data_IF_520903381036
#
_entry.id   IF_520903381036
#
_cell.length_a   1.000
_cell.length_b   1.000
_cell.length_c   1.000
_cell.angle_alpha   90.00
_cell.angle_beta   90.00
_cell.angle_gamma   90.00
#
_symmetry.space_group_name_H-M   'P 1'
#
loop_
_entity.id
_entity.type
_entity.pdbx_description
1 polymer ?
#
# COMPACT_ATOMS: atom_id res chain seq x y z
N UNK A 1 -4.29 -4.99 6.06
CA UNK A 1 -2.65 -4.12 5.49
C UNK A 1 -3.05 -3.55 4.38
N UNK A 2 -2.71 -2.54 4.53
CA UNK A 2 -3.32 -1.17 3.51
C UNK A 2 -1.78 -0.88 3.05
N UNK A 3 -1.28 -0.48 1.75
CA UNK A 3 -0.50 0.30 1.49
C UNK A 3 -0.84 1.92 1.14
N UNK A 4 -0.51 2.75 1.81
CA UNK A 4 -0.80 4.44 1.90
C UNK A 4 -0.21 4.89 1.09
N UNK A 5 -0.56 5.83 0.00
CA UNK A 5 0.24 7.02 -0.72
C UNK A 5 1.19 7.63 -0.32
N UNK A 6 0.83 8.13 0.93
CA UNK A 6 1.73 8.96 1.73
C UNK A 6 3.11 8.05 2.45
N UNK A 7 2.78 6.96 2.50
CA UNK A 7 3.63 6.19 3.41
C UNK A 7 5.09 5.98 1.86
N UNK A 8 4.15 5.73 0.89
CA UNK A 8 5.43 5.34 -0.09
C UNK A 8 6.92 6.04 0.01
N UNK A 9 7.27 7.12 0.13
CA UNK A 9 8.54 8.06 0.35
C UNK A 9 9.34 7.43 1.70
N UNK A 10 8.43 7.30 2.43
CA UNK A 10 8.76 6.97 3.73
C UNK A 10 9.39 5.64 3.92
N UNK A 11 8.32 4.84 3.67
CA UNK A 11 9.26 3.00 3.22
C UNK A 11 10.08 2.96 1.82
N UNK A 12 10.41 4.00 0.78
CA UNK A 12 11.20 3.95 -0.18
C UNK A 12 12.35 3.89 0.39
N UNK A 13 12.89 5.09 1.36
CA UNK A 13 13.88 5.71 1.97
C UNK A 13 14.68 4.83 2.79
N UNK A 14 13.64 3.86 3.71
CA UNK A 14 13.88 2.79 4.50
C UNK A 14 14.46 1.75 4.05
N UNK A 15 13.89 1.17 2.96
CA UNK A 15 13.97 -0.07 2.13
C UNK A 15 15.84 0.18 1.38
N UNK A 16 15.98 1.05 0.73
CA UNK A 16 17.13 1.60 0.56
C UNK A 16 18.25 2.03 1.26
N UNK A 17 17.76 2.68 1.95
CA UNK A 17 18.99 3.32 2.92
C UNK A 17 19.23 1.76 4.10
N UNK A 18 17.66 0.73 4.72
CA UNK A 18 18.72 -0.28 4.96
C UNK A 18 19.34 -1.35 4.49
N UNK A 19 19.28 -1.27 3.10
CA UNK A 19 19.98 -2.32 1.85
C UNK A 19 21.17 -2.21 2.01
N UNK A 20 21.40 -0.64 1.75
CA UNK A 20 22.62 -0.19 1.29
C UNK A 20 23.79 -0.13 2.71
N UNK A 21 23.22 0.46 3.73
CA UNK A 21 23.69 0.26 5.22
C UNK A 21 23.93 -1.18 5.31
N UNK A 22 23.55 -2.37 5.19
CA UNK A 22 23.77 -3.99 5.15
C UNK A 22 24.63 -4.19 4.19
N UNK A 23 24.96 -3.40 3.36
CA UNK A 23 25.89 -3.77 1.90
C UNK A 23 25.63 -5.08 1.03
N UNK A 24 23.94 -5.24 1.22
CA UNK A 24 22.89 -5.86 0.18
C UNK A 24 23.02 -5.79 -1.43
N UNK A 25 23.02 -4.25 -1.15
CA UNK A 25 23.56 -3.47 -2.84
C UNK A 25 24.26 -2.66 -2.60
N UNK A 26 24.96 -2.06 -4.32
CA UNK A 26 25.68 -0.98 -4.43
C UNK A 26 24.81 -0.22 -5.05
N UNK A 27 24.61 0.82 -4.93
CA UNK A 27 23.70 1.36 -6.06
C UNK A 27 24.76 3.31 -6.04
N UNK A 28 24.46 3.22 -7.65
CA UNK A 28 25.31 4.01 -8.19
C UNK A 28 24.71 5.91 -7.87
N UNK A 29 23.21 5.99 -8.19
CA UNK A 29 22.26 7.22 -7.69
C UNK A 29 21.35 6.35 -6.33
N UNK A 30 21.59 7.31 -5.09
CA UNK A 30 20.72 6.27 -4.32
C UNK A 30 19.29 7.45 -4.01
N UNK A 31 18.87 8.59 -4.66
CA UNK A 31 18.05 9.38 -5.25
C UNK A 31 17.12 8.45 -6.05
N UNK A 32 17.75 8.10 -7.32
CA UNK A 32 17.01 7.68 -8.74
C UNK A 32 16.77 6.33 -8.12
N UNK A 33 17.65 5.15 -6.87
CA UNK A 33 16.88 4.16 -6.64
C UNK A 33 16.19 4.31 -5.83
N UNK A 34 15.46 5.09 -5.35
CA UNK A 34 14.67 5.55 -4.28
C UNK A 34 13.79 6.15 -5.20
N UNK A 35 13.06 6.84 -5.98
CA UNK A 35 12.75 7.11 -7.26
C UNK A 35 11.92 5.39 -7.75
N UNK A 36 12.95 4.68 -8.11
CA UNK A 36 12.35 3.21 -8.70
C UNK A 36 11.26 2.49 -8.02
N UNK A 37 11.84 2.52 -6.57
CA UNK A 37 11.22 1.99 -5.54
C UNK A 37 10.15 2.45 -5.24
N UNK A 38 9.83 3.89 -5.46
CA UNK A 38 8.36 4.56 -5.02
C UNK A 38 7.72 4.24 -6.22
N UNK A 39 8.29 4.26 -7.37
CA UNK A 39 7.59 4.36 -8.66
C UNK A 39 6.72 2.76 -8.84
N UNK A 40 7.54 1.84 -8.50
CA UNK A 40 7.07 0.65 -8.11
C UNK A 40 5.39 0.13 -7.40
N UNK A 41 5.31 1.08 -6.17
CA UNK A 41 4.70 0.79 -5.04
C UNK A 41 3.51 2.21 -5.62
N UNK A 42 3.93 2.99 -6.54
CA UNK A 42 2.97 3.86 -6.39
C UNK A 42 1.88 3.16 -7.96
N UNK A 43 2.86 2.29 -8.50
CA UNK A 43 2.21 1.42 -9.95
C UNK A 43 1.27 0.76 -9.44
N UNK A 44 1.48 -0.26 -8.19
CA UNK A 44 0.40 -0.83 -7.62
C UNK A 44 -0.67 0.07 -7.10
N UNK A 45 -0.99 0.79 -6.21
CA UNK A 45 -1.58 1.87 -6.02
C UNK A 45 -2.59 2.28 -7.05
N UNK A 46 -2.02 2.58 -8.28
CA UNK A 46 -2.94 3.41 -9.84
C UNK A 46 -3.18 2.12 -9.78
N UNK A 47 -2.93 0.96 -10.08
CA UNK A 47 -3.48 -0.26 -10.31
C UNK A 47 -4.89 -1.00 -9.38
N UNK A 48 -4.85 -0.73 -8.12
CA UNK A 48 -5.78 -0.83 -7.59
C UNK A 48 -6.90 0.12 -7.57
N UNK A 49 -6.13 1.47 -7.66
CA UNK A 49 -7.51 2.50 -8.15
C UNK A 49 -8.50 2.20 -9.14
N UNK A 50 -7.44 1.38 -10.51
CA UNK A 50 -8.09 1.14 -11.71
C UNK A 50 -9.24 -0.15 -11.43
N UNK A 51 -8.83 -1.21 -10.43
CA UNK A 51 -9.73 -2.15 -10.10
C UNK A 51 -11.24 -1.66 -9.44
N UNK A 52 -11.18 -0.75 -9.01
CA UNK A 52 -11.76 -0.25 -8.00
C UNK A 52 -12.84 0.65 -8.45
N UNK A 53 -12.35 1.56 -9.83
CA UNK A 53 -13.33 2.43 -10.72
C UNK A 53 -14.31 1.69 -11.30
N UNK A 54 -13.40 0.35 -12.20
CA UNK A 54 -14.00 -0.73 -12.95
C UNK A 54 -14.57 -1.33 -12.26
N UNK A 55 -14.75 -1.27 -11.05
CA UNK A 55 -15.37 -2.38 -10.17
C UNK A 55 -17.07 -1.83 -9.94
N UNK A 56 -17.15 -0.45 -9.90
CA UNK A 56 -17.70 0.41 -9.71
C UNK A 56 -18.95 0.89 -10.97
N UNK A 57 -17.83 0.89 -11.89
CA UNK A 57 -18.78 0.91 -13.28
C UNK A 57 -19.40 -0.15 -14.12
N UNK A 58 -19.18 -1.54 -13.50
CA UNK A 58 -19.46 -2.82 -13.49
C UNK A 58 -20.44 -2.87 -12.86
N UNK A 59 -20.77 -2.05 -11.89
CA UNK A 59 -21.97 -2.56 -10.43
C UNK A 59 -23.30 -1.53 -10.97
N UNK A 60 -22.55 -0.16 -11.87
CA UNK A 60 -23.62 0.70 -12.33
C UNK A 60 -24.41 -0.28 -13.37
N UNK A 61 -23.68 -0.73 -14.27
CA UNK A 61 -24.37 -1.18 -16.00
C UNK A 61 -25.15 -2.06 -15.33
N UNK A 62 -24.87 -2.46 -14.23
CA UNK A 62 -25.56 -3.99 -13.69
C UNK A 62 -26.98 -3.39 -13.51
N UNK A 63 -26.91 -2.78 -12.66
CA UNK A 63 -27.76 -2.16 -11.32
C UNK A 63 -27.30 -2.91 -9.84
N UNK A 64 -25.94 -3.38 -9.50
CA UNK A 64 -25.91 -4.26 -8.42
C UNK A 64 -25.75 -2.93 -7.01
N UNK A 65 -26.07 -3.61 -5.98
CA UNK A 65 -26.19 -2.63 -4.24
C UNK A 65 -24.94 -2.74 -3.96
N UNK A 66 -24.33 -1.53 -3.62
CA UNK A 66 -23.07 -1.24 -3.10
C UNK A 66 -22.32 -2.63 -2.58
N UNK A 67 -23.32 -3.35 -1.12
CA UNK A 67 -22.57 -4.47 -0.41
C UNK A 67 -22.10 -5.28 -1.62
N UNK A 68 -22.02 -5.42 -2.97
CA UNK A 68 -21.52 -6.14 -3.78
C UNK A 68 -20.02 -6.16 -3.86
N UNK A 69 -19.63 -4.28 -3.72
CA UNK A 69 -18.33 -3.91 -4.39
C UNK A 69 -17.18 -4.68 -4.09
N UNK A 70 -16.73 -5.35 -2.76
CA UNK A 70 -15.95 -6.40 -2.55
C UNK A 70 -15.79 -7.14 -3.18
N UNK A 71 -16.98 -7.99 -3.77
CA UNK A 71 -16.55 -9.06 -4.54
C UNK A 71 -16.88 -8.84 -5.80
N UNK A 72 -17.36 -7.68 -6.45
CA UNK A 72 -16.88 -7.16 -7.73
C UNK A 72 -15.39 -6.74 -8.27
N UNK A 73 -14.59 -6.13 -6.81
CA UNK A 73 -13.36 -5.71 -6.83
C UNK A 73 -12.25 -6.75 -6.97
N UNK A 74 -12.93 -7.89 -6.21
CA UNK A 74 -11.97 -9.07 -6.19
C UNK A 74 -12.22 -9.89 -7.60
N UNK A 75 -13.51 -9.80 -8.39
CA UNK A 75 -13.72 -10.24 -9.73
C UNK A 75 -12.62 -9.79 -10.62
N UNK A 76 -12.79 -8.45 -10.47
CA UNK A 76 -11.87 -7.24 -11.55
C UNK A 76 -10.54 -7.40 -11.25
N UNK A 77 -10.03 -7.80 -10.21
CA UNK A 77 -8.64 -8.10 -9.56
C UNK A 77 -8.32 -9.02 -10.01
N UNK A 78 -8.82 -10.42 -10.54
CA UNK A 78 -8.45 -11.44 -10.74
C UNK A 78 -8.45 -11.54 -12.12
N UNK A 79 -9.24 -10.85 -12.74
CA UNK A 79 -9.59 -10.93 -14.03
C UNK A 79 -8.25 -10.20 -14.77
N UNK A 80 -7.79 -8.97 -14.50
CA UNK A 80 -6.58 -8.13 -14.15
C UNK A 80 -5.39 -8.68 -13.88
N UNK A 81 -5.39 -9.79 -12.96
CA UNK A 81 -4.05 -10.30 -12.53
C UNK A 81 -3.02 -9.43 -11.65
N UNK A 82 -4.22 -8.78 -10.86
CA UNK A 82 -3.49 -7.25 -10.20
C UNK A 82 -4.07 -8.27 -8.35
N UNK A 83 -3.03 -8.60 -7.63
CA UNK A 83 -3.50 -9.05 -6.18
C UNK A 83 -3.91 -7.97 -5.41
N UNK A 84 -4.27 -8.04 -4.55
CA UNK A 84 -5.67 -7.44 -3.40
C UNK A 84 -5.68 -8.13 -2.01
N UNK A 85 -6.03 -7.29 -1.03
CA UNK A 85 -6.21 -7.40 1.07
C UNK A 85 -4.48 -8.29 0.55
N UNK A 86 -4.15 -9.48 1.11
CA UNK A 86 -2.95 -10.31 1.60
C UNK A 86 -1.75 -10.48 0.89
N UNK A 87 -2.71 -10.86 -0.91
CA UNK A 87 -1.66 -11.05 -1.87
C UNK A 87 -0.98 -10.04 -2.47
N UNK A 88 -1.36 -8.53 -1.40
CA UNK A 88 -0.82 -7.55 -2.18
C UNK A 88 1.01 -7.50 -1.74
N UNK A 89 1.14 -7.60 -0.81
CA UNK A 89 2.31 -7.47 -0.17
C UNK A 89 3.55 -8.28 -0.91
N UNK A 90 2.93 -9.86 -1.30
CA UNK A 90 4.10 -10.86 -1.78
C UNK A 90 4.23 -9.75 -3.27
N UNK A 91 3.11 -9.50 -4.14
CA UNK A 91 3.11 -8.61 -5.31
C UNK A 91 3.76 -8.20 -5.43
N UNK A 92 3.69 -6.69 -4.45
CA UNK A 92 4.57 -5.49 -4.75
C UNK A 92 6.25 -5.89 -4.16
N UNK A 93 6.72 -6.95 -2.94
CA UNK A 93 8.29 -7.39 -2.82
C UNK A 93 8.83 -8.29 -4.50
N UNK A 94 7.64 -9.01 -5.19
CA UNK A 94 8.09 -9.56 -6.12
C UNK A 94 8.67 -8.24 -6.94
N UNK A 95 7.79 -7.44 -7.36
CA UNK A 95 7.86 -6.17 -8.21
C UNK A 95 9.63 -5.36 -7.83
N UNK A 96 9.62 -5.14 -6.60
CA UNK A 96 10.41 -4.43 -5.51
C UNK A 96 11.81 -5.23 -5.99
N UNK A 97 11.65 -6.81 -5.73
CA UNK A 97 13.20 -7.30 -6.37
C UNK A 97 13.29 -7.11 -7.85
N UNK A 98 12.41 -7.33 -8.42
CA UNK A 98 12.68 -7.52 -10.24
C UNK A 98 13.40 -6.20 -10.63
N UNK A 99 12.63 -5.01 -10.05
CA UNK A 99 12.73 -3.41 -10.20
C UNK A 99 14.50 -3.92 -9.93
N UNK A 100 14.98 -4.09 -8.67
CA UNK A 100 16.85 -4.17 -7.73
C UNK A 100 17.89 -5.11 -8.46
N UNK A 101 16.89 -5.60 -9.26
CA UNK A 101 17.85 -6.43 -10.35
C UNK A 101 18.06 -6.25 -11.98
N UNK A 102 17.13 -5.53 -12.11
CA UNK A 102 16.74 -4.37 -13.40
C UNK A 102 17.13 -3.01 -13.61
N UNK A 103 17.39 -2.48 -12.68
CA UNK A 103 17.59 -0.89 -13.04
C UNK A 103 19.11 -0.45 -12.97
N UNK A 104 19.40 0.51 -13.91
CA UNK A 104 20.70 0.63 -14.16
C UNK A 104 21.25 1.21 -12.76
N UNK A 105 20.24 1.70 -11.53
CA UNK A 105 20.95 2.70 -10.94
C UNK A 105 20.88 1.81 -9.73
N UNK A 106 21.37 0.75 -9.88
CA UNK A 106 21.77 -0.54 -8.91
C UNK A 106 22.84 -1.33 -9.49
N UNK A 107 24.24 -0.49 -8.96
CA UNK A 107 25.26 -1.28 -9.76
C UNK A 107 25.63 -3.07 -9.48
N UNK A 108 25.47 -3.64 -8.34
CA UNK A 108 25.44 -4.87 -7.62
C UNK A 108 24.38 -5.17 -6.48
N UNK A 109 24.03 -6.40 -6.65
CA UNK A 109 23.44 -6.85 -5.57
C UNK A 109 24.04 -8.04 -5.07
N UNK A 110 24.45 -8.22 -4.06
CA UNK A 110 25.06 -9.45 -2.67
C UNK A 110 24.44 -10.23 -1.96
N UNK A 111 23.14 -10.04 -1.90
CA UNK A 111 22.52 -10.80 -0.87
C UNK A 111 21.65 -11.77 -1.72
N UNK A 112 20.67 -12.47 -1.92
CA UNK A 112 20.18 -13.65 -1.91
C UNK A 112 18.79 -13.00 -1.83
N UNK A 113 17.94 -13.46 -2.93
CA UNK A 113 16.43 -12.95 -2.96
C UNK A 113 15.92 -13.11 -1.62
N UNK A 114 16.32 -14.55 -0.63
CA UNK A 114 15.25 -14.72 0.70
C UNK A 114 15.84 -13.66 1.56
N UNK A 115 17.16 -13.38 1.49
CA UNK A 115 17.14 -12.05 2.47
C UNK A 115 16.70 -10.62 2.35
N UNK A 116 16.74 -10.13 0.72
CA UNK A 116 16.40 -9.16 0.51
C UNK A 116 14.74 -8.82 0.35
N UNK A 117 14.17 -9.95 0.33
CA UNK A 117 12.17 -10.29 0.52
C UNK A 117 12.06 -9.91 2.52
N UNK A 118 13.09 -10.93 2.94
CA UNK A 118 12.82 -10.90 4.67
C UNK A 118 13.13 -9.62 5.50
N UNK A 119 13.91 -8.55 5.17
CA UNK A 119 14.28 -7.00 4.81
C UNK A 119 13.13 -6.37 4.38
N UNK A 120 12.84 -6.74 3.39
CA UNK A 120 11.56 -5.28 3.06
C UNK A 120 10.27 -6.16 3.12
N UNK A 121 9.87 -7.16 3.89
CA UNK A 121 9.00 -7.73 4.03
C UNK A 121 8.93 -7.08 5.55
N UNK A 122 9.91 -6.97 6.45
CA UNK A 122 9.76 -6.39 7.66
C UNK A 122 9.79 -4.98 7.65
N UNK A 123 10.50 -4.04 6.43
CA UNK A 123 10.23 -2.65 6.61
C UNK A 123 8.90 -2.32 6.11
N UNK A 124 7.88 -3.28 5.12
CA UNK A 124 7.03 -3.11 4.63
C UNK A 124 5.72 -3.14 5.57
N UNK A 125 5.90 -4.51 6.74
CA UNK A 125 4.68 -4.98 7.61
C UNK A 125 4.59 -3.39 8.38
N UNK A 126 5.58 -3.22 9.13
CA UNK A 126 5.85 -1.82 10.32
C UNK A 126 5.16 -0.57 9.26
N UNK A 127 4.88 -0.67 8.36
CA UNK A 127 3.89 0.90 7.61
C UNK A 127 2.23 0.39 7.12
N UNK A 128 2.05 -0.78 6.70
CA UNK A 128 1.23 -1.52 6.19
C UNK A 128 -0.14 -1.87 7.35
N UNK A 129 0.17 -1.99 8.52
CA UNK A 129 -0.38 -2.53 9.18
C UNK A 129 -0.92 -1.69 10.61
N UNK A 130 -1.15 -0.26 10.05
CA UNK A 130 -1.79 0.70 10.49
C UNK A 130 -3.69 0.93 10.75
N UNK A 131 -3.92 0.16 10.34
CA UNK A 131 -5.68 -0.07 10.52
C UNK A 131 -5.87 -0.14 12.00
N UNK A 132 -5.65 -0.85 12.49
CA UNK A 132 -6.33 -0.82 13.87
C UNK A 132 -6.04 0.58 15.17
N UNK A 133 -5.00 0.98 14.70
CA UNK A 133 -4.54 1.44 15.48
C UNK A 133 -5.30 3.50 14.74
N UNK A 134 -5.73 3.26 13.62
CA UNK A 134 -6.46 4.39 13.11
C UNK A 134 -7.93 4.36 13.76
N UNK A 135 -8.36 3.29 13.73
CA UNK A 135 -9.65 2.70 13.87
C UNK A 135 -9.90 3.18 15.51
N UNK A 136 -8.82 2.84 16.22
CA UNK A 136 -8.94 3.16 17.72
C UNK A 136 -8.71 4.60 18.05
N UNK A 137 -7.86 5.10 17.21
CA UNK A 137 -7.93 6.42 17.01
C UNK A 137 -9.62 7.58 16.91
N UNK A 138 -10.07 7.14 15.60
CA UNK A 138 -11.40 7.78 15.58
C UNK A 138 -11.93 7.10 16.93
N UNK A 139 -11.99 6.32 16.99
CA UNK A 139 -13.15 5.84 18.10
C UNK A 139 -13.08 6.78 18.89
N UNK A 140 -11.73 6.62 19.60
CA UNK A 140 -11.28 7.98 20.47
C UNK A 140 -11.84 8.93 20.75
N UNK A 141 -12.10 9.39 19.43
CA UNK A 141 -12.46 11.30 19.32
C UNK A 141 -13.84 11.44 19.21
N UNK A 142 -14.69 9.92 18.76
CA UNK A 142 -16.12 9.97 19.01
C UNK A 142 -16.69 9.28 19.62
N UNK A 143 -16.23 9.26 21.23
CA UNK A 143 -16.95 8.75 22.08
C UNK A 143 -18.08 8.82 22.81
N UNK A 144 -18.75 10.21 22.18
CA UNK A 144 -19.62 10.78 22.62
C UNK A 144 -21.18 10.29 21.36
N UNK A 145 -20.65 9.98 20.50
CA UNK A 145 -21.87 9.33 18.96
C UNK A 145 -21.92 8.27 19.83
N UNK A 146 -23.60 7.30 19.30
CA UNK A 146 -24.13 6.09 19.56
C UNK A 146 -23.02 5.71 18.05
N UNK A 147 -22.62 4.63 18.55
CA UNK A 147 -21.91 3.43 17.21
C UNK A 147 -23.76 2.83 16.31
N UNK A 148 -23.30 2.28 14.99
CA UNK A 148 -24.67 2.76 14.71
C UNK A 148 -25.22 3.70 14.08
N UNK A 149 -25.43 4.62 14.35
CA UNK A 149 -26.20 6.17 13.94
C UNK A 149 -25.90 6.57 12.44
N UNK A 150 -26.72 7.19 12.16
CA UNK A 150 -25.87 7.73 10.54
C UNK A 150 -24.69 8.85 10.50
N UNK A 151 -25.05 9.97 12.31
CA UNK A 151 -24.49 10.43 12.73
C UNK A 151 -22.58 10.15 13.30
N UNK A 152 -22.67 8.88 13.48
CA UNK A 152 -21.46 8.18 13.96
C UNK A 152 -21.13 8.07 12.73
N UNK A 153 -21.50 7.35 11.62
CA UNK A 153 -20.70 7.18 10.15
C UNK A 153 -20.01 8.14 9.93
N UNK A 154 -21.13 9.04 9.64
CA UNK A 154 -20.45 10.47 8.68
C UNK A 154 -19.19 11.23 9.63
N UNK A 155 -19.59 10.76 11.12
CA UNK A 155 -18.25 11.56 12.29
C UNK A 155 -16.72 11.02 11.88
N UNK A 156 -17.40 9.71 11.67
CA UNK A 156 -16.29 8.92 11.90
C UNK A 156 -15.39 8.65 10.50
N UNK A 157 -15.81 8.80 9.32
CA UNK A 157 -14.99 8.95 8.30
C UNK A 157 -14.34 10.40 8.25
N UNK A 158 -15.53 11.56 8.65
CA UNK A 158 -14.86 12.47 9.13
C UNK A 158 -13.26 12.75 9.32
N UNK A 159 -13.17 12.19 10.83
CA UNK A 159 -12.30 12.07 11.69
C UNK A 159 -11.28 11.03 11.57
N UNK A 160 -12.14 10.14 10.68
CA UNK A 160 -10.69 9.16 9.76
C UNK A 160 -10.11 9.87 8.72
N UNK A 161 -10.75 10.72 8.21
CA UNK A 161 -9.97 11.73 6.98
C UNK A 161 -8.69 12.41 7.49
N UNK A 162 -9.18 13.20 8.49
CA UNK A 162 -8.28 14.33 9.40
C UNK A 162 -7.54 13.36 9.84
N UNK A 163 -7.35 12.20 10.59
CA UNK A 163 -6.02 11.60 11.00
C UNK A 163 -5.32 11.40 10.18
N UNK A 164 -5.75 10.94 8.93
CA UNK A 164 -4.75 9.93 7.51
C UNK A 164 -4.26 11.62 7.52
N UNK A 165 -4.66 12.53 6.73
CA UNK A 165 -3.94 13.37 6.52
C UNK A 165 -2.84 14.33 7.59
N UNK A 166 -3.19 14.15 8.92
CA UNK A 166 -2.64 14.55 10.06
C UNK A 166 -1.04 13.38 9.89
N UNK A 167 -1.21 12.39 9.88
CA UNK A 167 -0.43 11.21 9.31
C UNK A 167 0.32 10.98 8.17
N UNK A 168 0.03 12.20 7.30
CA UNK A 168 0.38 11.97 5.96
C UNK A 168 0.10 10.39 5.13
N UNK A 169 -0.99 9.74 5.44
CA UNK A 169 -1.46 8.86 4.23
C UNK A 169 -2.36 8.81 3.29
N UNK A 170 -2.84 9.67 3.31
CA UNK A 170 -3.07 10.27 1.84
C UNK A 170 -2.21 11.50 0.60
#
# INVERSE_FOLDING_TARGET
MRLYSGKVPVIADEIIGTLVKDQDIEVGDHAEVKLDIEAVMKEYLRQDREILEEAKNRMEIRGLPYSQLGKMKSMVARERQVPIGDEMLPYVLEQLLTMLFHSQNVEEVFSDDIVLRKKMTKIMRRHLDLEGELDQEVRSKIKNLQEGTASFEIEYQRVMDEIKRKKRLT
#
